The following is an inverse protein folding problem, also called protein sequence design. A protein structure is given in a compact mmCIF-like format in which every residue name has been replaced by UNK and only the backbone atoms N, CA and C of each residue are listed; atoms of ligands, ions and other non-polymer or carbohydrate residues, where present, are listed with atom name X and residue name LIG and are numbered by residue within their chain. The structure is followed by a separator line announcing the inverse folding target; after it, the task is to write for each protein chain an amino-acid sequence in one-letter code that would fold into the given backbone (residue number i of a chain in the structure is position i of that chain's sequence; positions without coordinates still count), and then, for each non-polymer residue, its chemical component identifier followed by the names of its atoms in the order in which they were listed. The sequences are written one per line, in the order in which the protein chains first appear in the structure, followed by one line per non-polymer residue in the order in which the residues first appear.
data_IF_126528722220
#
_entry.id   IF_126528722220
#
_cell.length_a   1.000
_cell.length_b   1.000
_cell.length_c   1.000
_cell.angle_alpha   90.00
_cell.angle_beta   90.00
_cell.angle_gamma   90.00
#
_symmetry.space_group_name_H-M   'P 1'
#
loop_
_entity.id
_entity.type
_entity.pdbx_description
1 polymer ?
#
# COMPACT_ATOMS: atom_id res chain seq x y z
N UNK A 1 15.03 5.11 7.41
CA UNK A 1 13.56 4.52 7.10
C UNK A 1 13.29 3.26 7.68
N UNK A 2 12.33 2.41 8.67
CA UNK A 2 12.56 0.97 8.93
C UNK A 2 11.67 0.56 7.35
N UNK A 3 12.05 -1.04 7.63
CA UNK A 3 12.18 -1.45 6.29
C UNK A 3 10.14 -1.99 6.25
N UNK A 4 8.96 -1.43 5.22
CA UNK A 4 7.98 -1.59 5.93
C UNK A 4 7.62 -2.82 5.68
N UNK A 5 7.80 -3.55 4.75
CA UNK A 5 7.86 -5.12 4.42
C UNK A 5 8.87 -6.17 5.58
N UNK A 6 9.15 -5.78 6.47
CA UNK A 6 9.34 -6.79 7.32
C UNK A 6 8.64 -7.16 8.79
N UNK A 7 8.23 -8.47 7.96
CA UNK A 7 7.54 -9.00 9.46
C UNK A 7 8.49 -10.06 9.96
N UNK A 8 8.45 -9.98 11.23
CA UNK A 8 8.84 -11.30 11.93
C UNK A 8 7.76 -12.64 12.43
N UNK A 9 7.71 -13.35 11.42
CA UNK A 9 6.90 -14.28 11.62
C UNK A 9 7.01 -15.34 12.76
N UNK A 10 7.96 -15.46 13.76
CA UNK A 10 7.94 -15.95 14.98
C UNK A 10 7.76 -15.39 16.35
N UNK A 11 7.12 -14.06 15.71
CA UNK A 11 6.64 -12.84 16.98
C UNK A 11 5.40 -12.57 16.60
N UNK A 12 4.53 -12.53 17.48
CA UNK A 12 3.08 -12.20 17.14
C UNK A 12 2.33 -12.17 16.07
N UNK A 13 2.32 -13.99 15.58
CA UNK A 13 1.56 -14.41 14.89
C UNK A 13 1.01 -15.82 15.56
N UNK A 14 -0.44 -15.78 15.23
CA UNK A 14 -1.36 -17.10 15.80
C UNK A 14 -1.71 -17.76 14.65
N UNK A 15 -1.51 -18.89 14.89
CA UNK A 15 -2.31 -20.00 13.46
C UNK A 15 -3.19 -20.89 14.33
N UNK A 16 -4.54 -20.75 13.44
CA UNK A 16 -5.66 -21.54 13.88
C UNK A 16 -6.40 -22.46 12.62
N UNK A 17 -6.41 -23.37 12.48
CA UNK A 17 -7.49 -24.41 11.90
C UNK A 17 -8.89 -24.19 12.12
N UNK A 18 -9.24 -23.83 10.67
CA UNK A 18 -10.95 -23.54 10.69
C UNK A 18 -11.49 -24.30 9.48
N UNK A 19 -12.43 -24.89 9.73
CA UNK A 19 -13.27 -25.83 8.75
C UNK A 19 -14.57 -24.49 8.22
N UNK A 20 -14.32 -24.32 6.75
CA UNK A 20 -14.81 -23.35 6.33
C UNK A 20 -15.18 -23.85 5.07
N UNK A 21 -16.45 -23.70 4.23
CA UNK A 21 -17.16 -23.88 3.13
C UNK A 21 -16.95 -25.65 2.99
N UNK A 22 -16.96 -26.39 3.85
CA UNK A 22 -16.69 -27.80 3.61
C UNK A 22 -15.15 -28.25 3.44
N UNK A 23 -14.13 -27.14 3.87
CA UNK A 23 -13.04 -27.53 2.99
C UNK A 23 -11.94 -26.81 4.50
N UNK A 24 -11.19 -27.70 5.00
CA UNK A 24 -10.09 -27.44 5.78
C UNK A 24 -9.42 -26.08 5.38
N UNK A 25 -8.70 -25.22 6.28
CA UNK A 25 -8.37 -24.16 6.01
C UNK A 25 -7.21 -23.92 7.26
N UNK A 26 -6.31 -23.17 7.17
CA UNK A 26 -5.17 -22.37 8.04
C UNK A 26 -5.09 -20.91 7.97
N UNK A 27 -5.73 -20.01 8.80
CA UNK A 27 -5.69 -19.22 9.33
C UNK A 27 -4.59 -18.72 10.14
N UNK A 28 -3.84 -17.90 9.78
CA UNK A 28 -2.52 -16.83 9.93
C UNK A 28 -2.99 -15.43 10.58
N UNK A 29 -2.86 -14.86 11.95
CA UNK A 29 -3.41 -13.70 12.71
C UNK A 29 -2.63 -12.93 13.30
N UNK A 30 -2.06 -11.93 12.95
CA UNK A 30 -1.11 -10.97 13.40
C UNK A 30 -0.89 -9.39 12.85
N UNK A 31 -0.84 -8.66 13.73
CA UNK A 31 -0.09 -7.47 13.63
C UNK A 31 -1.63 -6.73 12.80
N UNK A 32 -2.27 -6.70 12.86
CA UNK A 32 -4.01 -6.56 12.25
C UNK A 32 -4.21 -7.35 11.38
N UNK A 33 -3.77 -8.31 10.31
CA UNK A 33 -3.77 -9.21 9.22
C UNK A 33 -3.93 -10.45 9.43
N UNK A 34 -4.97 -10.62 8.29
CA UNK A 34 -5.41 -12.29 8.70
C UNK A 34 -5.44 -13.11 7.11
N UNK A 35 -4.44 -13.99 7.46
CA UNK A 35 -4.01 -14.70 6.14
C UNK A 35 -4.60 -15.97 5.93
N UNK A 36 -4.95 -16.65 5.01
CA UNK A 36 -5.56 -17.83 4.92
C UNK A 36 -5.38 -18.91 3.93
N UNK A 37 -5.09 -19.86 4.09
CA UNK A 37 -4.69 -21.05 2.87
C UNK A 37 -5.46 -22.65 3.05
N UNK A 38 -6.24 -23.12 2.25
CA UNK A 38 -6.53 -23.91 2.25
C UNK A 38 -5.44 -24.89 2.28
N UNK A 39 -6.06 -26.06 3.64
CA UNK A 39 -5.01 -27.38 3.62
C UNK A 39 -5.83 -28.54 2.56
N UNK A 40 -4.80 -28.80 1.68
CA UNK A 40 -4.52 -29.89 0.48
C UNK A 40 -4.54 -31.27 1.02
N UNK A 41 -5.58 -32.08 0.58
CA UNK A 41 -5.92 -33.70 0.29
C UNK A 41 -4.65 -34.19 0.69
N UNK A 42 -4.52 -35.11 1.84
CA UNK A 42 -3.28 -35.82 2.20
C UNK A 42 -2.43 -34.23 3.14
N UNK A 43 -2.31 -33.63 2.98
CA UNK A 43 -1.60 -32.09 3.57
C UNK A 43 -1.83 -32.17 5.03
N UNK A 44 -0.91 -32.05 5.94
CA UNK A 44 -1.23 -31.58 7.52
C UNK A 44 -1.62 -30.29 7.90
N UNK A 45 -2.14 -29.58 8.80
CA UNK A 45 -2.25 -28.35 9.09
C UNK A 45 -1.22 -27.56 9.19
N UNK A 46 -0.04 -27.96 9.81
CA UNK A 46 1.32 -27.74 9.66
C UNK A 46 1.86 -27.31 8.65
N UNK A 47 1.84 -28.39 7.88
CA UNK A 47 2.47 -28.11 6.34
C UNK A 47 1.61 -27.15 5.62
N UNK A 48 0.48 -26.67 5.92
CA UNK A 48 -0.61 -26.04 5.07
C UNK A 48 0.46 -24.83 5.90
N UNK A 49 0.17 -24.51 7.19
CA UNK A 49 0.87 -22.82 7.81
C UNK A 49 2.21 -22.72 7.24
N UNK A 50 3.21 -23.72 6.91
CA UNK A 50 4.68 -23.31 6.62
C UNK A 50 4.31 -22.80 5.14
N UNK A 51 3.47 -23.38 4.30
CA UNK A 51 2.96 -22.92 2.98
C UNK A 51 2.58 -21.76 2.85
N UNK A 52 1.70 -20.96 3.99
CA UNK A 52 1.44 -19.71 4.18
C UNK A 52 2.48 -18.96 4.25
N UNK A 53 3.05 -19.00 5.50
CA UNK A 53 4.02 -18.62 5.43
C UNK A 53 5.08 -17.94 4.34
N UNK A 54 5.31 -19.06 3.54
CA UNK A 54 6.50 -19.23 2.72
C UNK A 54 5.93 -18.50 1.42
N UNK A 55 4.55 -18.36 0.85
CA UNK A 55 3.90 -17.53 0.22
C UNK A 55 4.16 -15.80 0.59
N UNK A 56 3.45 -16.07 1.41
CA UNK A 56 3.69 -14.60 2.01
C UNK A 56 4.89 -14.03 2.42
N UNK A 57 6.15 -14.82 2.75
CA UNK A 57 7.53 -13.88 2.73
C UNK A 57 7.94 -14.17 1.03
N UNK A 58 7.71 -14.67 0.07
CA UNK A 58 7.53 -14.26 -1.51
C UNK A 58 7.16 -13.36 -1.68
N UNK A 59 5.85 -13.22 -1.19
CA UNK A 59 5.01 -11.83 -1.77
C UNK A 59 5.56 -10.52 -1.61
N UNK A 60 5.77 -10.60 -0.02
CA UNK A 60 6.56 -9.35 0.37
C UNK A 60 7.94 -9.34 -0.46
N UNK A 61 8.90 -10.22 -0.07
CA UNK A 61 10.40 -10.03 -1.29
C UNK A 61 9.66 -9.52 -2.65
N UNK A 62 9.15 -9.62 -3.43
CA UNK A 62 8.13 -9.12 -4.53
C UNK A 62 7.69 -7.81 -4.30
N UNK A 63 6.90 -7.98 -3.26
CA UNK A 63 6.77 -6.41 -3.16
C UNK A 63 7.85 -4.91 -2.65
N UNK A 64 8.54 -5.69 -2.43
CA UNK A 64 10.42 -5.27 -1.68
C UNK A 64 11.24 -4.46 -2.68
N UNK A 65 10.95 -5.57 -3.95
CA UNK A 65 11.79 -5.62 -4.68
C UNK A 65 11.43 -4.96 -6.05
N UNK A 66 9.57 -4.73 -6.28
CA UNK A 66 9.25 -3.99 -6.97
C UNK A 66 8.88 -2.50 -6.48
N UNK A 67 8.93 -2.34 -5.10
CA UNK A 67 8.92 -0.68 -4.47
C UNK A 67 10.22 -0.37 -4.73
N UNK A 68 12.09 -0.86 -4.59
CA UNK A 68 13.08 -0.68 -5.00
C UNK A 68 13.35 -0.36 -6.45
N UNK A 69 12.35 -1.22 -7.53
CA UNK A 69 12.87 -0.61 -8.74
C UNK A 69 11.55 0.81 -9.16
N UNK A 70 10.42 0.95 -8.32
CA UNK A 70 9.72 2.00 -8.43
C UNK A 70 10.65 3.45 -7.85
N UNK A 71 11.61 3.43 -6.70
CA UNK A 71 12.49 4.03 -6.16
C UNK A 71 13.46 4.76 -7.01
N UNK A 72 14.36 3.51 -7.54
CA UNK A 72 14.79 4.00 -8.62
C UNK A 72 14.33 4.42 -10.05
N UNK A 73 13.51 4.54 -10.51
CA UNK A 73 12.54 5.10 -11.68
C UNK A 73 12.17 6.44 -10.76
N UNK A 74 11.91 6.44 -9.84
CA UNK A 74 11.80 8.21 -9.74
C UNK A 74 12.73 8.54 -8.88
N UNK A 75 14.20 8.00 -9.22
CA UNK A 75 15.12 9.11 -8.95
C UNK A 75 15.67 9.01 -10.46
N UNK A 76 15.30 8.55 -11.27
CA UNK A 76 16.02 8.86 -12.58
C UNK A 76 15.12 9.71 -13.73
N UNK A 77 13.81 9.60 -13.42
CA UNK A 77 12.78 10.17 -14.18
C UNK A 77 12.69 11.82 -13.53
N UNK A 78 13.26 12.91 -14.32
CA UNK A 78 12.81 14.47 -13.95
C UNK A 78 11.55 14.34 -13.81
N UNK A 79 10.35 14.78 -12.90
CA UNK A 79 9.21 14.58 -12.78
C UNK A 79 8.45 15.37 -14.07
N UNK A 80 7.66 14.53 -14.36
CA UNK A 80 6.68 15.01 -15.67
C UNK A 80 6.46 16.40 -15.41
N UNK A 81 6.20 17.26 -16.41
CA UNK A 81 5.92 18.34 -16.22
C UNK A 81 4.71 18.08 -16.21
N UNK A 82 3.55 18.29 -15.06
CA UNK A 82 2.17 18.75 -15.43
C UNK A 82 1.84 19.52 -16.29
N UNK A 83 1.92 19.75 -17.81
CA UNK A 83 1.05 20.95 -18.28
C UNK A 83 -0.10 20.61 -18.47
N UNK A 84 -0.75 21.13 -17.48
CA UNK A 84 -2.44 21.26 -17.25
C UNK A 84 -2.94 22.26 -15.77
N UNK A 85 -2.08 21.60 -14.76
CA UNK A 85 -2.43 22.64 -13.39
C UNK A 85 -2.40 23.98 -13.50
N UNK A 86 -3.59 24.82 -14.19
CA UNK A 86 -4.19 25.96 -14.37
C UNK A 86 -3.68 26.45 -13.09
N UNK A 87 -2.76 27.38 -12.55
CA UNK A 87 -2.84 28.12 -11.41
C UNK A 87 -4.45 29.20 -11.54
N UNK A 88 -5.22 28.37 -10.62
CA UNK A 88 -6.19 29.75 -10.61
C UNK A 88 -5.48 30.75 -10.12
N UNK A 89 -5.84 31.77 -11.20
CA UNK A 89 -5.69 33.58 -11.04
C UNK A 89 -6.06 33.60 -10.42
N UNK A 90 -5.85 33.98 -8.89
CA UNK A 90 -6.11 35.33 -7.87
C UNK A 90 -6.92 36.48 -8.88
N UNK A 91 -8.25 36.48 -8.56
CA UNK A 91 -9.14 37.54 -8.97
C UNK A 91 -8.44 38.60 -8.90
N UNK A 92 -8.08 38.96 -9.92
CA UNK A 92 -7.57 40.82 -9.56
C UNK A 92 -8.07 41.51 -8.72
N UNK A 93 -7.65 42.52 -8.19
CA UNK A 93 -8.28 43.14 -7.38
C UNK A 93 -9.62 44.35 -8.45
N UNK A 94 -10.71 44.59 -7.97
CA UNK A 94 -11.88 45.43 -8.34
C UNK A 94 -11.33 46.65 -8.41
N UNK A 95 -10.70 47.24 -9.75
CA UNK A 95 -10.92 49.19 -10.09
C UNK A 95 -11.91 49.91 -10.01
N UNK A 96 -11.99 49.83 -8.38
CA UNK A 96 -13.11 50.66 -7.90
C UNK A 96 -13.48 51.79 -8.95
N UNK A 97 -14.37 52.44 -8.83
CA UNK A 97 -14.69 53.93 -10.33
C UNK A 97 -13.96 55.02 -9.40
N UNK A 98 -13.61 55.16 -11.17
CA UNK A 98 -12.39 56.86 -10.53
C UNK A 98 -13.47 58.42 -10.28
N UNK A 99 -12.92 58.73 -8.88
CA UNK A 99 -13.09 59.86 -8.78
C UNK A 99 -13.17 61.06 -9.36
N UNK A 100 -14.45 62.01 -9.45
CA UNK A 100 -15.12 62.46 -10.19
C UNK A 100 -14.52 64.04 -9.36
N UNK A 101 -13.39 64.40 -10.58
CA UNK A 101 -12.84 65.92 -10.59
C UNK A 101 -13.87 67.39 -10.27
N UNK A 102 -13.22 68.06 -9.50
CA UNK A 102 -13.98 68.96 -9.31
C UNK A 102 -13.78 70.25 -10.04
N UNK A 103 -15.08 70.72 -11.28
CA UNK A 103 -14.83 71.64 -11.80
C UNK A 103 -14.21 73.07 -10.88
N UNK A 104 -13.24 74.03 -11.75
CA UNK A 104 -12.83 75.41 -11.24
C UNK A 104 -13.72 76.10 -12.43
#
# INVERSE_FOLDING_TARGET
MANPFSVRWLTGWTFQTVLMEGQLQVEAHGFGICLRTPVLPGESPVSAADRLVLAEDQRRRALHNAWLRGERLAQTAPPPRLSGARVDLQPEPEAGPAAMEPAA
#
